data_IF_040001281949
#
_entry.id   IF_040001281949
#
_cell.length_a   1.000
_cell.length_b   1.000
_cell.length_c   1.000
_cell.angle_alpha   90.00
_cell.angle_beta   90.00
_cell.angle_gamma   90.00
#
_symmetry.space_group_name_H-M   'P 1'
#
loop_
_entity.id
_entity.type
_entity.pdbx_description
1 polymer ?
#
# COMPACT_ATOMS: atom_id res chain seq x y z
N UNK A 1 37.13 -1.24 -18.90
CA UNK A 1 35.64 -2.20 -18.53
C UNK A 1 35.86 -3.61 -18.36
N UNK A 2 36.31 -4.16 -16.81
CA UNK A 2 36.43 -5.53 -16.79
C UNK A 2 35.17 -6.30 -16.63
N UNK A 3 34.14 -5.53 -16.06
CA UNK A 3 32.95 -6.37 -15.85
C UNK A 3 31.72 -6.05 -16.62
N UNK A 4 31.70 -5.97 -18.03
CA UNK A 4 30.56 -5.58 -19.17
C UNK A 4 29.69 -6.58 -19.16
N UNK A 5 30.80 -7.77 -19.31
CA UNK A 5 29.70 -8.75 -19.94
C UNK A 5 28.94 -9.26 -18.49
N UNK A 6 29.08 -8.87 -17.35
CA UNK A 6 28.55 -9.36 -16.07
C UNK A 6 26.61 -8.99 -16.57
N UNK A 7 26.27 -7.56 -17.07
CA UNK A 7 25.15 -7.77 -17.77
C UNK A 7 24.54 -8.34 -19.01
N UNK A 8 25.41 -9.15 -19.75
CA UNK A 8 24.49 -10.54 -20.19
C UNK A 8 24.16 -11.43 -19.45
N UNK A 9 24.57 -11.32 -17.75
CA UNK A 9 24.24 -12.86 -17.05
C UNK A 9 22.71 -12.12 -16.75
N UNK A 10 21.99 -13.13 -16.85
CA UNK A 10 20.68 -13.03 -16.90
C UNK A 10 19.75 -12.69 -14.74
N UNK A 11 20.77 -12.87 -13.64
CA UNK A 11 21.02 -13.02 -12.86
C UNK A 11 21.32 -11.76 -12.15
N UNK A 12 22.13 -10.65 -12.77
CA UNK A 12 23.27 -10.16 -12.43
C UNK A 12 21.95 -8.83 -12.48
N UNK A 13 21.88 -8.51 -10.75
CA UNK A 13 20.98 -7.05 -10.55
C UNK A 13 21.25 -5.83 -11.35
N UNK A 14 22.49 -5.53 -11.88
CA UNK A 14 22.75 -4.13 -12.40
C UNK A 14 21.68 -4.48 -14.12
N UNK A 15 21.55 -5.41 -14.31
CA UNK A 15 20.91 -5.73 -15.87
C UNK A 15 19.72 -5.14 -15.87
N UNK A 16 19.74 -3.88 -16.66
CA UNK A 16 17.97 -3.27 -17.20
C UNK A 16 16.99 -3.94 -17.12
N UNK A 17 16.72 -5.26 -17.40
CA UNK A 17 16.04 -6.07 -17.15
C UNK A 17 15.08 -6.25 -16.18
N UNK A 18 16.15 -6.79 -15.35
CA UNK A 18 16.48 -6.78 -13.54
C UNK A 18 15.91 -5.54 -12.98
N UNK A 19 16.55 -4.38 -13.36
CA UNK A 19 16.02 -2.92 -12.50
C UNK A 19 14.82 -2.62 -12.75
N UNK A 20 14.25 -3.18 -14.12
CA UNK A 20 12.90 -2.70 -14.54
C UNK A 20 11.71 -3.49 -14.00
N UNK A 21 12.26 -4.86 -13.82
CA UNK A 21 10.92 -6.23 -12.90
C UNK A 21 11.02 -5.37 -11.58
N UNK A 22 12.52 -4.83 -10.59
CA UNK A 22 12.44 -4.41 -9.42
C UNK A 22 11.33 -3.21 -9.49
N UNK A 23 11.50 -2.70 -10.29
CA UNK A 23 10.69 -1.24 -10.69
C UNK A 23 9.35 -1.53 -10.53
N UNK A 24 9.04 -2.36 -11.39
CA UNK A 24 7.90 -2.36 -11.59
C UNK A 24 6.97 -3.34 -10.75
N UNK A 25 7.60 -4.54 -10.09
CA UNK A 25 7.43 -4.61 -8.54
C UNK A 25 6.85 -3.79 -7.56
N UNK A 26 7.77 -2.77 -7.42
CA UNK A 26 7.71 -1.86 -6.30
C UNK A 26 6.33 -0.94 -6.53
N UNK A 27 6.65 -0.44 -7.94
CA UNK A 27 5.02 0.21 -8.35
C UNK A 27 3.79 0.03 -8.14
N UNK A 28 3.90 -1.76 -8.37
CA UNK A 28 2.54 -2.36 -7.82
C UNK A 28 2.35 -2.44 -6.20
N UNK A 29 3.83 -2.53 -5.66
CA UNK A 29 3.74 -3.05 -4.03
C UNK A 29 2.74 -1.54 -3.42
N UNK A 30 3.52 -0.09 -3.73
CA UNK A 30 3.23 0.74 -3.84
C UNK A 30 1.90 1.31 -4.13
N UNK A 31 1.28 0.63 -5.13
CA UNK A 31 -0.18 0.60 -5.38
C UNK A 31 -1.13 -0.13 -4.58
N UNK A 32 -0.84 -0.92 -3.97
CA UNK A 32 -1.54 -1.94 -3.30
C UNK A 32 -1.44 -1.39 -1.94
N UNK A 33 -0.44 -0.82 -1.07
CA UNK A 33 -0.46 -0.37 0.04
C UNK A 33 -1.50 0.69 -0.10
N UNK A 34 -1.17 1.58 -0.74
CA UNK A 34 -1.75 3.13 -0.94
C UNK A 34 -3.57 2.61 -0.95
N UNK A 35 -3.83 1.38 -1.72
CA UNK A 35 -4.94 0.79 -1.46
C UNK A 35 -5.87 0.37 -0.18
N UNK A 36 -4.82 -0.39 0.29
CA UNK A 36 -4.93 -0.85 1.14
C UNK A 36 -4.97 0.17 2.50
N UNK A 37 -4.26 1.16 2.52
CA UNK A 37 -4.48 2.50 3.64
C UNK A 37 -5.64 3.40 3.88
N UNK A 38 -6.22 3.28 2.13
CA UNK A 38 -7.32 4.22 1.72
C UNK A 38 -8.66 3.46 2.09
N UNK A 39 -8.49 1.96 2.27
CA UNK A 39 -9.79 0.55 2.68
C UNK A 39 -9.39 1.10 4.29
N UNK A 40 -8.15 0.95 5.00
CA UNK A 40 -7.96 1.22 6.36
C UNK A 40 -8.42 2.60 7.32
N UNK A 41 -8.36 3.76 6.15
CA UNK A 41 -9.30 4.98 6.67
C UNK A 41 -10.53 4.96 6.57
N UNK A 42 -11.21 3.87 5.47
CA UNK A 42 -12.62 4.04 5.36
C UNK A 42 -13.55 3.09 6.40
N UNK A 43 -12.81 1.96 6.76
CA UNK A 43 -12.94 1.51 8.17
C UNK A 43 -13.33 2.15 9.24
N UNK A 44 -12.18 2.51 9.43
CA UNK A 44 -11.98 3.53 11.26
C UNK A 44 -12.50 4.80 10.50
N UNK A 45 -13.74 5.49 9.84
CA UNK A 45 -14.18 6.14 9.99
C UNK A 45 -15.70 5.96 9.87
N UNK A 46 -15.76 5.06 9.01
CA UNK A 46 -17.21 4.03 9.17
C UNK A 46 -17.19 3.65 10.95
N UNK A 47 -16.22 3.33 11.60
CA UNK A 47 -16.15 2.81 13.07
C UNK A 47 -17.15 4.01 13.94
N UNK A 48 -15.95 4.94 13.49
CA UNK A 48 -16.08 6.25 14.53
C UNK A 48 -17.57 7.16 14.41
N UNK A 49 -17.98 6.84 13.00
CA UNK A 49 -19.19 7.63 12.84
C UNK A 49 -20.45 6.20 13.59
N UNK A 50 -20.26 5.16 13.54
CA UNK A 50 -20.56 4.32 14.20
C UNK A 50 -21.24 4.55 15.89
N UNK A 51 -19.58 5.12 16.42
CA UNK A 51 -19.61 5.15 17.67
C UNK A 51 -20.52 6.31 18.54
N UNK A 52 -20.06 7.35 17.31
CA UNK A 52 -20.95 8.87 17.93
C UNK A 52 -22.41 8.72 17.37
N UNK A 53 -23.04 7.86 16.37
CA UNK A 53 -24.14 7.66 16.37
C UNK A 53 -24.79 7.29 17.88
N UNK A 54 -24.25 5.69 18.30
CA UNK A 54 -24.62 4.96 19.54
C UNK A 54 -24.34 6.01 20.92
N UNK A 55 -23.64 6.67 20.84
CA UNK A 55 -23.69 7.97 21.96
C UNK A 55 -24.15 8.88 22.22
N UNK A 56 -25.05 9.47 20.67
CA UNK A 56 -26.30 10.12 20.38
C UNK A 56 -27.42 9.92 20.86
N UNK A 57 -27.71 8.00 20.43
CA UNK A 57 -29.01 7.42 20.81
C UNK A 57 -28.89 7.19 22.60
N UNK A 58 -27.49 7.15 22.90
CA UNK A 58 -27.90 6.93 24.08
C UNK A 58 -28.29 8.57 25.17
N UNK A 59 -27.72 9.35 24.81
CA UNK A 59 -27.84 10.49 25.43
C UNK A 59 -29.54 11.32 24.85
N UNK A 60 -29.74 10.91 23.85
CA UNK A 60 -31.31 11.18 23.35
C UNK A 60 -32.36 10.33 24.48
N UNK A 61 -31.82 8.87 24.61
CA UNK A 61 -32.76 8.08 25.67
C UNK A 61 -32.38 8.44 27.11
N UNK A 62 -31.44 9.31 27.13
CA UNK A 62 -31.18 9.78 29.07
C UNK A 62 -31.99 11.10 29.55
N UNK A 63 -32.46 11.95 28.41
CA UNK A 63 -33.09 12.79 28.78
C UNK A 63 -34.58 12.86 28.43
#
# INVERSE_FOLDING_TARGET
>A
MALKFLNKKGWHTGSLRNIENVWKVKQKHESEQRKLEELRKQIQDEREKSEFRLLQEQAIVWD
#
